data_IF_279392473558
#
_entry.id   IF_279392473558
#
_cell.length_a   1.000
_cell.length_b   1.000
_cell.length_c   1.000
_cell.angle_alpha   90.00
_cell.angle_beta   90.00
_cell.angle_gamma   90.00
#
_symmetry.space_group_name_H-M   'P 1'
#
loop_
_entity.id
_entity.type
_entity.pdbx_description
1 polymer ?
#
# COMPACT_ATOMS: atom_id res chain seq x y z
N UNK A 1 0.04 -5.16 -13.92
CA UNK A 1 1.49 -5.08 -12.29
C UNK A 1 1.50 -5.98 -11.94
N UNK A 2 2.66 -7.06 -11.16
CA UNK A 2 2.84 -7.84 -10.27
C UNK A 2 2.83 -7.23 -9.30
N UNK A 3 1.76 -7.83 -8.48
CA UNK A 3 1.92 -7.47 -6.89
C UNK A 3 3.08 -8.46 -6.09
N UNK A 4 4.08 -7.60 -5.11
CA UNK A 4 4.63 -8.60 -3.97
C UNK A 4 4.44 -7.50 -2.78
N UNK A 5 4.58 -8.50 -1.66
CA UNK A 5 4.22 -8.25 -0.56
C UNK A 5 5.53 -8.21 0.15
N UNK A 6 6.27 -7.18 0.83
CA UNK A 6 7.75 -7.40 2.19
C UNK A 6 6.62 -8.76 3.14
N UNK A 7 7.36 -8.84 3.80
CA UNK A 7 7.78 -9.93 5.25
C UNK A 7 6.33 -8.68 6.16
N UNK A 8 6.56 -7.78 5.82
CA UNK A 8 6.24 -6.23 6.88
C UNK A 8 4.81 -6.71 6.71
N UNK A 9 4.62 -6.61 5.48
CA UNK A 9 3.09 -5.84 4.91
C UNK A 9 2.90 -6.75 4.86
N UNK A 10 3.06 -8.48 4.59
CA UNK A 10 2.50 -9.95 4.86
C UNK A 10 1.69 -9.74 6.32
N UNK A 11 2.51 -9.83 7.45
CA UNK A 11 2.48 -9.74 8.67
C UNK A 11 1.81 -8.91 8.93
N UNK A 12 1.15 -7.50 8.36
CA UNK A 12 0.22 -6.49 8.36
C UNK A 12 -0.71 -6.87 8.18
N UNK A 13 -1.15 -7.75 7.24
CA UNK A 13 -2.71 -7.91 6.69
C UNK A 13 -3.11 -9.52 7.06
N UNK A 14 -2.04 -9.89 7.98
CA UNK A 14 -2.36 -11.17 8.69
C UNK A 14 -3.18 -10.48 9.99
N UNK A 15 -2.84 -9.74 10.35
CA UNK A 15 -3.41 -9.21 11.90
C UNK A 15 -4.09 -8.13 11.78
N UNK A 16 -4.35 -7.85 10.86
CA UNK A 16 -5.24 -6.34 10.41
C UNK A 16 -6.71 -7.78 10.10
N UNK A 17 -8.18 -6.88 10.86
CA UNK A 17 -9.67 -7.43 10.19
C UNK A 17 -9.95 -7.89 8.84
N UNK A 18 -10.85 -8.99 9.17
CA UNK A 18 -10.78 -9.47 7.75
C UNK A 18 -11.25 -8.78 6.50
N UNK A 19 -12.52 -7.79 6.76
CA UNK A 19 -12.95 -6.50 6.36
C UNK A 19 -12.19 -5.78 6.09
N UNK A 20 -11.17 -5.15 6.75
CA UNK A 20 -10.31 -4.14 6.55
C UNK A 20 -9.15 -4.94 5.58
N UNK A 21 -8.61 -5.95 5.76
CA UNK A 21 -7.38 -6.78 4.35
C UNK A 21 -8.24 -6.61 3.63
N UNK A 22 -9.05 -6.95 3.18
CA UNK A 22 -10.04 -6.90 1.63
C UNK A 22 -10.21 -5.58 1.33
N UNK A 23 -10.43 -4.58 1.71
CA UNK A 23 -10.41 -2.86 1.29
C UNK A 23 -9.08 -2.42 1.23
N UNK A 24 -8.15 -3.32 1.60
CA UNK A 24 -6.94 -3.22 1.53
C UNK A 24 -6.52 -3.71 0.74
N UNK A 25 -6.23 -4.79 0.02
CA UNK A 25 -5.69 -5.63 -0.98
C UNK A 25 -7.00 -5.14 -2.34
N UNK A 26 -8.49 -5.30 -2.21
CA UNK A 26 -9.10 -4.49 -3.21
C UNK A 26 -8.54 -3.09 -3.79
N UNK A 27 -7.94 -2.28 -2.90
CA UNK A 27 -7.61 -1.16 -3.24
C UNK A 27 -5.84 -0.72 -4.25
N UNK A 28 -4.95 -1.80 -3.32
CA UNK A 28 -3.73 -2.06 -4.22
C UNK A 28 -3.60 -2.91 -5.24
N UNK A 29 -4.94 -3.85 -5.57
CA UNK A 29 -5.24 -4.57 -6.66
C UNK A 29 -5.93 -3.13 -7.80
N UNK A 30 -6.91 -2.46 -7.75
CA UNK A 30 -7.33 -1.53 -8.09
C UNK A 30 -6.08 -0.45 -8.61
N UNK A 31 -5.24 0.16 -7.86
CA UNK A 31 -4.22 0.76 -8.08
C UNK A 31 -3.15 0.02 -9.64
N UNK A 32 -2.78 -0.76 -9.04
CA UNK A 32 -2.03 -1.91 -10.28
C UNK A 32 -2.71 -2.02 -11.19
N UNK A 33 -3.92 -2.07 -11.60
CA UNK A 33 -4.67 -2.42 -12.55
C UNK A 33 -4.82 -1.30 -13.47
N UNK A 34 -5.63 0.00 -12.64
CA UNK A 34 -5.92 1.40 -13.13
C UNK A 34 -4.86 2.07 -12.19
N UNK A 35 -3.68 3.01 -12.17
CA UNK A 35 -3.10 3.95 -11.35
C UNK A 35 -3.89 5.49 -11.34
N UNK A 36 -4.53 5.43 -12.28
CA UNK A 36 -4.72 6.65 -12.93
C UNK A 36 -6.36 7.15 -11.90
N UNK A 37 -6.76 6.04 -11.66
CA UNK A 37 -8.16 5.92 -10.73
C UNK A 37 -8.08 6.01 -9.53
N UNK A 38 -6.58 6.53 -8.76
CA UNK A 38 -6.22 6.45 -7.77
C UNK A 38 -5.34 7.55 -7.29
N UNK A 39 -5.31 8.56 -8.81
CA UNK A 39 -3.58 9.64 -8.49
C UNK A 39 -3.82 10.50 -7.42
N UNK A 40 -5.23 10.48 -6.67
CA UNK A 40 -5.14 11.49 -6.07
C UNK A 40 -5.28 11.00 -4.80
N UNK A 41 -5.00 9.65 -4.73
CA UNK A 41 -4.83 9.20 -3.13
C UNK A 41 -3.37 8.82 -2.90
N UNK A 42 -2.88 8.89 -4.23
CA UNK A 42 -0.83 8.52 -3.90
C UNK A 42 0.01 10.06 -3.61
N UNK A 43 0.83 9.73 -3.14
CA UNK A 43 1.33 10.72 -2.84
C UNK A 43 2.86 10.30 -2.81
N UNK A 44 3.88 10.63 -3.64
CA UNK A 44 5.68 10.04 -3.87
C UNK A 44 5.84 11.27 -2.17
N UNK A 45 7.09 9.78 -1.58
CA UNK A 45 7.34 10.44 -0.53
C UNK A 45 8.82 11.36 -0.54
N UNK A 46 8.74 12.24 0.27
CA UNK A 46 10.10 12.87 0.35
C UNK A 46 11.44 12.33 0.40
N UNK A 47 12.47 12.56 -0.54
CA UNK A 47 13.48 11.92 -0.53
C UNK A 47 13.61 10.46 -0.54
N UNK A 48 12.90 9.77 -0.96
CA UNK A 48 12.41 8.35 -1.28
C UNK A 48 12.08 7.68 -2.37
N UNK A 49 12.17 6.70 -2.56
CA UNK A 49 11.89 6.05 -4.16
C UNK A 49 10.37 5.72 -3.73
N UNK A 50 9.74 5.63 -2.47
CA UNK A 50 8.44 4.97 -2.13
C UNK A 50 7.66 5.63 -2.61
N UNK A 51 6.46 5.52 -2.66
CA UNK A 51 5.49 6.30 -2.66
C UNK A 51 4.14 5.90 -2.05
N UNK A 52 3.15 6.24 -1.49
CA UNK A 52 2.40 5.89 -0.10
C UNK A 52 0.35 5.99 -1.21
N UNK A 53 -0.13 5.09 -1.38
CA UNK A 53 -1.51 5.07 -1.50
C UNK A 53 -1.92 5.42 -0.11
N UNK A 54 -3.18 6.02 0.21
CA UNK A 54 -3.80 6.61 1.23
C UNK A 54 -5.24 5.45 1.17
N UNK A 55 -5.62 4.21 2.08
CA UNK A 55 -6.56 3.63 2.24
C UNK A 55 -7.43 4.07 3.14
N UNK A 56 -8.65 5.08 3.15
CA UNK A 56 -9.38 5.04 4.85
C UNK A 56 -8.09 5.73 5.61
N UNK A 57 -7.98 4.62 6.76
CA UNK A 57 -7.78 5.10 8.10
C UNK A 57 -5.56 4.18 7.52
N UNK A 58 -5.42 3.66 6.49
CA UNK A 58 -4.61 2.57 6.08
C UNK A 58 -3.41 3.56 5.55
N UNK A 59 -1.46 3.72 5.07
CA UNK A 59 -1.28 3.82 4.08
C UNK A 59 -0.19 3.28 3.63
N UNK A 60 -0.33 2.84 2.42
CA UNK A 60 0.26 1.52 1.94
C UNK A 60 1.44 1.84 1.50
N UNK A 61 2.78 2.03 1.77
CA UNK A 61 3.87 2.57 0.96
C UNK A 61 4.04 1.41 0.34
N UNK A 62 4.67 2.12 -0.83
CA UNK A 62 5.23 0.74 -1.98
C UNK A 62 6.39 1.65 -3.20
N UNK A 63 6.64 0.74 -3.61
CA UNK A 63 7.46 1.16 -4.69
C UNK A 63 7.04 0.02 -6.30
N UNK A 64 7.66 1.00 -7.26
CA UNK A 64 6.87 0.46 -8.48
C UNK A 64 8.45 0.58 -9.59
N UNK A 65 9.07 -0.59 -9.48
CA UNK A 65 9.70 -0.82 -10.49
C UNK A 65 9.47 -1.38 -12.10
N UNK A 66 9.57 -1.14 -13.03
CA UNK A 66 9.02 -1.72 -14.34
C UNK A 66 7.46 -1.96 -13.97
N UNK A 67 7.21 -3.24 -14.09
CA UNK A 67 6.46 -3.97 -14.11
C UNK A 67 5.97 -4.74 -12.56
N UNK A 68 6.15 -4.55 -11.56
CA UNK A 68 6.28 -4.81 -10.40
C UNK A 68 5.42 -3.84 -9.42
N UNK A 69 5.16 -4.14 -8.60
CA UNK A 69 4.47 -2.81 -7.55
C UNK A 69 5.33 -3.58 -6.04
N UNK A 70 6.59 -3.05 -5.55
CA UNK A 70 6.72 -3.68 -4.18
C UNK A 70 5.46 -3.28 -3.27
N UNK A 71 4.91 -4.17 -2.28
CA UNK A 71 4.07 -3.58 -1.40
C UNK A 71 5.32 -3.44 0.10
N UNK A 72 6.30 -2.38 0.88
CA UNK A 72 7.07 -2.27 1.30
C UNK A 72 6.39 -2.35 3.15
N UNK A 73 5.08 -1.80 2.63
CA UNK A 73 4.70 -1.78 4.45
C UNK A 73 3.32 -1.37 4.43
N UNK A 74 2.50 -1.73 5.32
CA UNK A 74 1.43 -1.20 5.54
C UNK A 74 1.20 -0.75 6.91
N UNK A 75 0.56 0.50 7.43
CA UNK A 75 0.37 1.01 8.60
C UNK A 75 -0.59 2.09 8.63
N UNK A 76 -1.33 1.94 10.09
CA UNK A 76 -2.41 2.78 10.13
C UNK A 76 -2.27 4.30 10.24
N UNK A 77 -3.25 5.21 9.88
CA UNK A 77 -3.02 6.74 10.75
C UNK A 77 -2.87 6.73 11.86
N UNK A 78 -1.39 7.02 12.22
CA UNK A 78 -1.73 7.60 13.80
C UNK A 78 -0.47 6.56 14.14
N UNK A 79 0.12 5.21 13.68
CA UNK A 79 1.15 4.61 13.86
C UNK A 79 2.44 5.00 14.14
N UNK A 80 2.44 6.07 14.45
CA UNK A 80 3.79 7.26 15.30
C UNK A 80 4.67 5.87 16.12
N UNK A 81 4.05 5.05 17.16
CA UNK A 81 4.31 4.63 18.35
C UNK A 81 4.14 2.98 18.01
N UNK A 82 5.56 1.91 17.50
CA UNK A 82 6.40 1.02 18.20
C UNK A 82 7.25 1.41 17.97
#
# INVERSE_FOLDING_TARGET
MQIRYSKQAENFLKKVQRKQRETIITKIHQYADDPQSLKNMVKKLQNSPFSRLRVGDYRVVFDEDGNVMLIERIETRGNVYK
#
